data_IF_325472447538
#
_entry.id   IF_325472447538
#
_cell.length_a   1.000
_cell.length_b   1.000
_cell.length_c   1.000
_cell.angle_alpha   90.00
_cell.angle_beta   90.00
_cell.angle_gamma   90.00
#
_symmetry.space_group_name_H-M   'P 1'
#
loop_
_entity.id
_entity.type
_entity.pdbx_description
1 polymer ?
#
# COMPACT_ATOMS: atom_id res chain seq x y z
N UNK A 1 -14.39 19.97 9.03
CA UNK A 1 -13.21 19.23 8.93
C UNK A 1 -12.96 19.06 7.86
N UNK A 2 -14.14 18.36 7.14
CA UNK A 2 -14.87 17.78 5.88
C UNK A 2 -14.06 17.74 4.64
N UNK A 3 -14.34 19.33 4.43
CA UNK A 3 -14.68 20.18 2.99
C UNK A 3 -12.81 20.19 2.87
N UNK A 4 -12.10 20.06 3.84
CA UNK A 4 -10.44 19.96 4.09
C UNK A 4 -9.80 18.71 3.03
N UNK A 5 -10.28 17.89 4.09
CA UNK A 5 -9.99 16.74 3.85
C UNK A 5 -10.42 15.85 2.27
N UNK A 6 -11.63 16.22 1.70
CA UNK A 6 -12.63 16.28 1.16
C UNK A 6 -11.41 16.47 -0.42
N UNK A 7 -10.97 18.04 -0.41
CA UNK A 7 -9.91 18.73 -1.15
C UNK A 7 -8.90 17.93 -1.41
N UNK A 8 -8.70 17.76 -0.49
CA UNK A 8 -6.90 16.68 -0.23
C UNK A 8 -7.27 15.73 -0.97
N UNK A 9 -7.88 14.65 -0.68
CA UNK A 9 -8.18 13.90 -1.68
C UNK A 9 -8.25 13.74 -2.73
N UNK A 10 -9.16 14.82 -3.17
CA UNK A 10 -9.46 14.91 -4.56
C UNK A 10 -8.62 15.66 -5.15
N UNK A 11 -6.94 16.40 -4.68
CA UNK A 11 -6.06 16.90 -5.26
C UNK A 11 -5.51 15.33 -5.52
N UNK A 12 -5.26 14.53 -4.30
CA UNK A 12 -4.18 13.36 -4.50
C UNK A 12 -4.77 12.60 -5.45
N UNK A 13 -6.17 12.27 -5.76
CA UNK A 13 -6.39 10.72 -6.57
C UNK A 13 -6.21 11.50 -8.14
N UNK A 14 -6.39 13.12 -8.20
CA UNK A 14 -6.11 13.65 -9.68
C UNK A 14 -4.66 13.69 -9.36
N UNK A 15 -3.63 13.75 -9.15
CA UNK A 15 -2.57 13.22 -9.25
C UNK A 15 -2.41 12.38 -9.50
N UNK A 16 -2.69 11.04 -8.98
CA UNK A 16 -2.61 9.53 -9.35
C UNK A 16 -2.95 8.98 -10.77
N UNK A 17 -4.67 9.38 -10.86
CA UNK A 17 -5.30 9.62 -12.04
C UNK A 17 -4.28 10.63 -13.28
N UNK A 18 -3.71 11.35 -12.91
CA UNK A 18 -2.82 12.08 -13.84
C UNK A 18 -1.62 11.49 -14.19
N UNK A 19 -0.59 11.08 -13.34
CA UNK A 19 0.28 10.34 -13.77
C UNK A 19 0.45 9.17 -14.63
N UNK A 20 -1.06 8.52 -14.00
CA UNK A 20 -1.42 6.93 -14.98
C UNK A 20 -1.96 7.09 -16.11
N UNK A 21 -2.73 8.26 -16.30
CA UNK A 21 -3.21 8.63 -17.39
C UNK A 21 -1.95 8.55 -18.94
N UNK A 22 -0.85 9.19 -18.16
CA UNK A 22 0.25 9.87 -19.25
C UNK A 22 1.14 8.66 -19.30
N UNK A 23 1.56 7.99 -18.73
CA UNK A 23 2.27 6.33 -18.53
C UNK A 23 1.14 5.26 -19.04
N UNK A 24 0.17 5.29 -18.91
CA UNK A 24 -1.01 4.57 -20.03
C UNK A 24 -0.63 4.58 -21.76
N UNK A 25 -1.11 6.31 -21.78
CA UNK A 25 -0.77 6.62 -23.42
C UNK A 25 0.72 6.35 -23.58
N UNK A 26 1.56 6.88 -23.08
CA UNK A 26 2.98 6.58 -23.35
C UNK A 26 3.61 4.92 -23.68
N UNK A 27 3.10 4.19 -22.90
CA UNK A 27 2.83 2.46 -23.18
C UNK A 27 2.10 1.90 -24.10
N UNK A 28 0.80 2.88 -24.65
CA UNK A 28 -0.28 2.64 -25.80
C UNK A 28 0.89 3.08 -27.04
N UNK A 29 1.36 4.14 -27.12
CA UNK A 29 2.25 4.62 -27.84
C UNK A 29 2.81 3.89 -28.53
N UNK A 30 3.99 3.55 -27.01
CA UNK A 30 4.79 2.79 -28.13
C UNK A 30 4.56 0.97 -28.40
N UNK A 31 3.67 0.55 -28.06
CA UNK A 31 2.96 -1.14 -27.98
C UNK A 31 2.11 -0.72 -29.33
N UNK A 32 1.32 0.46 -30.11
CA UNK A 32 1.17 0.83 -31.38
C UNK A 32 1.90 1.18 -32.39
N UNK A 33 3.17 1.76 -32.22
CA UNK A 33 3.87 1.75 -33.04
C UNK A 33 4.72 0.70 -33.52
N UNK A 34 4.68 -0.30 -32.76
CA UNK A 34 5.30 -1.80 -33.36
C UNK A 34 6.84 -1.52 -33.07
N UNK A 35 7.20 -0.59 -32.93
CA UNK A 35 8.51 -0.22 -32.59
C UNK A 35 9.33 -1.45 -32.18
N UNK A 36 9.67 -2.59 -32.71
CA UNK A 36 11.12 -3.01 -32.11
C UNK A 36 12.23 -1.65 -32.03
N UNK A 37 12.64 -1.31 -30.91
CA UNK A 37 13.33 -0.44 -30.61
C UNK A 37 14.38 -0.33 -31.64
N UNK A 38 14.21 0.68 -32.56
CA UNK A 38 15.04 1.21 -33.08
C UNK A 38 15.45 2.96 -32.50
N UNK A 39 16.95 3.02 -32.14
CA UNK A 39 16.72 4.62 -31.85
C UNK A 39 16.55 4.96 -33.21
N UNK A 40 15.64 5.99 -33.73
CA UNK A 40 15.13 6.53 -34.89
C UNK A 40 14.14 7.88 -34.56
N UNK A 41 14.43 9.06 -34.15
CA UNK A 41 14.08 10.02 -33.67
C UNK A 41 12.57 10.57 -35.00
N UNK A 42 11.60 9.81 -35.22
CA UNK A 42 10.16 9.90 -35.70
C UNK A 42 9.09 10.97 -34.61
N UNK A 43 8.60 12.05 -35.08
CA UNK A 43 7.46 12.94 -34.36
C UNK A 43 6.38 11.87 -35.24
N UNK A 44 5.34 11.31 -34.40
CA UNK A 44 4.35 11.27 -34.55
C UNK A 44 3.06 12.11 -34.16
N UNK A 45 2.00 12.89 -35.34
CA UNK A 45 1.01 13.45 -34.45
C UNK A 45 -0.50 12.64 -34.89
N UNK A 46 -1.30 12.55 -33.19
CA UNK A 46 -2.29 11.94 -33.31
C UNK A 46 -3.34 12.78 -32.88
N UNK A 47 -4.84 12.48 -33.33
CA UNK A 47 -5.89 12.95 -33.23
C UNK A 47 -6.79 12.50 -32.18
N UNK A 48 -7.75 13.60 -31.87
CA UNK A 48 -8.96 13.77 -30.85
C UNK A 48 -9.49 12.93 -31.59
N UNK A 49 -10.48 12.07 -29.94
CA UNK A 49 -11.31 11.02 -30.28
C UNK A 49 -12.41 11.53 -29.14
N UNK A 50 -13.51 12.01 -29.20
CA UNK A 50 -14.64 12.64 -29.18
C UNK A 50 -15.97 12.46 -27.62
N UNK A 51 -15.61 10.86 -26.85
CA UNK A 51 -16.25 10.03 -26.12
C UNK A 51 -15.77 9.85 -24.63
N UNK A 52 -14.65 10.23 -24.47
CA UNK A 52 -14.14 10.24 -22.64
C UNK A 52 -12.58 10.93 -22.44
N UNK A 53 -11.98 11.82 -21.95
CA UNK A 53 -10.70 11.56 -21.65
C UNK A 53 -9.91 12.46 -22.73
N UNK A 54 -9.33 13.72 -22.12
CA UNK A 54 -8.49 14.89 -23.04
C UNK A 54 -6.87 13.30 -23.57
N UNK A 55 -6.65 13.59 -24.89
CA UNK A 55 -5.73 12.46 -25.29
C UNK A 55 -4.42 13.24 -25.47
N UNK A 56 -3.37 13.24 -24.62
CA UNK A 56 -2.45 14.12 -24.67
C UNK A 56 -1.50 14.04 -25.78
N UNK A 57 -0.87 15.21 -26.15
CA UNK A 57 -0.08 15.25 -27.20
C UNK A 57 1.44 15.78 -26.43
N UNK A 58 1.78 14.69 -26.01
CA UNK A 58 3.54 15.08 -25.66
C UNK A 58 4.50 13.95 -26.35
N UNK A 59 5.39 14.80 -26.88
CA UNK A 59 6.29 14.23 -27.35
C UNK A 59 7.34 12.86 -26.80
N UNK A 60 6.78 12.06 -27.13
CA UNK A 60 7.35 10.34 -26.45
C UNK A 60 7.70 9.70 -27.54
N UNK A 61 8.72 10.24 -28.40
CA UNK A 61 9.47 9.86 -29.12
C UNK A 61 10.94 9.12 -28.77
N UNK A 62 11.25 8.84 -27.37
CA UNK A 62 12.27 8.15 -26.83
C UNK A 62 12.06 7.11 -25.57
N UNK A 63 10.96 6.63 -25.50
CA UNK A 63 10.57 6.06 -24.70
C UNK A 63 11.67 4.28 -24.75
N UNK A 64 12.70 4.25 -24.42
CA UNK A 64 13.69 2.81 -24.09
C UNK A 64 13.11 2.24 -23.15
N UNK A 65 13.25 0.91 -23.41
CA UNK A 65 12.88 0.05 -22.55
C UNK A 65 13.39 0.00 -21.26
N UNK A 66 13.50 0.86 -20.24
CA UNK A 66 14.46 1.44 -19.43
C UNK A 66 12.87 2.08 -18.85
N UNK A 67 12.37 3.06 -19.69
CA UNK A 67 11.31 4.19 -19.71
C UNK A 67 10.22 3.37 -19.46
N UNK A 68 9.97 2.37 -20.35
CA UNK A 68 8.76 1.58 -20.29
C UNK A 68 9.05 0.80 -19.29
N UNK A 69 9.81 -0.17 -18.42
CA UNK A 69 9.53 -0.97 -17.39
C UNK A 69 9.32 0.33 -16.36
N UNK A 70 9.51 1.05 -16.21
CA UNK A 70 9.83 2.27 -15.34
C UNK A 70 8.12 2.54 -14.64
N UNK A 71 7.39 3.23 -16.18
CA UNK A 71 5.50 3.18 -16.34
C UNK A 71 5.01 2.29 -16.53
N UNK A 72 5.40 0.95 -16.27
CA UNK A 72 4.72 0.01 -15.87
C UNK A 72 4.75 -0.71 -14.63
N UNK A 73 6.21 -0.04 -13.82
CA UNK A 73 5.79 -0.09 -12.49
C UNK A 73 4.77 1.21 -11.85
N UNK A 74 4.03 0.29 -10.74
CA UNK A 74 2.83 1.20 -10.00
C UNK A 74 3.35 1.98 -8.88
N UNK A 75 4.35 1.08 -8.06
CA UNK A 75 5.49 1.61 -6.81
C UNK A 75 6.14 3.08 -7.57
N UNK A 76 6.53 3.25 -8.77
CA UNK A 76 7.27 4.46 -9.17
C UNK A 76 6.26 5.44 -10.06
N UNK A 77 4.83 5.15 -10.38
CA UNK A 77 4.00 6.06 -10.54
C UNK A 77 3.27 6.76 -9.94
N UNK A 78 3.40 5.90 -8.46
CA UNK A 78 2.19 6.50 -7.04
C UNK A 78 3.43 7.19 -6.29
N UNK A 79 4.78 6.70 -6.71
CA UNK A 79 5.53 7.75 -5.54
C UNK A 79 5.86 9.32 -6.58
N UNK A 80 5.89 9.27 -7.76
CA UNK A 80 5.38 10.53 -8.62
C UNK A 80 4.60 11.22 -8.40
N UNK A 81 3.09 10.56 -8.63
CA UNK A 81 1.65 11.21 -8.28
C UNK A 81 2.19 11.97 -6.69
N UNK A 82 2.51 11.15 -5.65
CA UNK A 82 3.00 11.57 -4.31
C UNK A 82 3.10 13.11 -4.17
N UNK A 83 4.65 12.33 -4.53
CA UNK A 83 5.76 13.95 -4.46
C UNK A 83 4.73 15.22 -5.14
N UNK A 84 3.94 15.16 -6.79
CA UNK A 84 3.38 15.90 -7.34
C UNK A 84 2.05 16.76 -6.39
N UNK A 85 1.29 15.63 -5.12
CA UNK A 85 0.23 15.97 -4.81
C UNK A 85 1.29 16.73 -3.58
N UNK A 86 2.20 16.69 -2.92
CA UNK A 86 3.41 16.87 -1.47
C UNK A 86 3.70 18.06 -2.36
N UNK A 87 3.82 18.71 -3.51
CA UNK A 87 3.87 20.39 -3.67
C UNK A 87 2.72 21.06 -4.37
N UNK A 88 1.93 20.50 -4.82
CA UNK A 88 0.26 20.80 -4.40
C UNK A 88 -0.68 21.28 -3.30
N UNK A 89 -0.12 20.55 -2.69
CA UNK A 89 -1.22 20.53 -1.43
C UNK A 89 -0.99 21.84 -0.65
N UNK A 90 -1.73 22.63 -0.28
CA UNK A 90 -2.02 23.89 0.47
C UNK A 90 -1.57 25.28 -0.16
N UNK A 91 -1.00 24.98 -1.72
CA UNK A 91 -1.08 25.90 -2.78
C UNK A 91 -2.29 26.15 -3.83
N UNK A 92 -2.63 27.23 -4.11
CA UNK A 92 -3.10 27.46 -5.28
C UNK A 92 -3.46 26.40 -6.65
N UNK A 93 -3.92 26.62 -7.37
CA UNK A 93 -3.97 25.24 -8.43
C UNK A 93 -3.75 26.16 -9.54
N UNK A 94 -2.58 26.51 -9.87
CA UNK A 94 -2.66 27.11 -11.29
C UNK A 94 -1.15 26.91 -11.92
N UNK A 95 -1.55 27.03 -13.20
CA UNK A 95 -0.72 26.27 -14.16
C UNK A 95 1.07 26.55 -13.87
N UNK A 96 1.17 27.62 -13.28
CA UNK A 96 2.46 27.60 -12.92
C UNK A 96 2.59 26.89 -11.53
N UNK A 97 2.17 26.89 -10.41
CA UNK A 97 2.12 25.76 -9.46
C UNK A 97 2.37 24.29 -10.06
N UNK A 98 1.52 24.11 -11.15
CA UNK A 98 0.86 22.79 -11.48
C UNK A 98 2.49 22.04 -12.31
N UNK A 99 2.91 23.53 -13.21
CA UNK A 99 4.08 23.33 -14.02
C UNK A 99 5.61 22.80 -12.96
N UNK A 100 5.74 23.46 -11.88
CA UNK A 100 6.15 23.23 -10.99
C UNK A 100 6.49 21.99 -9.97
N UNK A 101 5.21 21.09 -9.86
CA UNK A 101 4.77 20.44 -8.93
C UNK A 101 5.74 18.81 -8.81
N UNK A 102 6.51 18.89 -10.05
CA UNK A 102 7.64 17.79 -10.13
C UNK A 102 9.34 18.61 -10.17
N UNK A 103 9.00 19.60 -9.74
CA UNK A 103 10.79 20.21 -9.83
C UNK A 103 11.19 19.71 -8.42
N UNK A 104 10.39 19.73 -7.15
CA UNK A 104 10.65 19.60 -5.81
C UNK A 104 10.92 17.76 -5.92
N UNK A 105 11.11 17.02 -6.32
CA UNK A 105 10.82 15.86 -6.04
C UNK A 105 12.36 15.48 -6.10
N UNK A 106 12.76 15.09 -5.01
CA UNK A 106 13.85 14.63 -5.23
C UNK A 106 14.84 12.94 -5.13
N UNK A 107 14.54 13.05 -6.07
CA UNK A 107 14.35 11.56 -7.11
C UNK A 107 15.43 10.94 -7.06
N UNK A 108 16.70 10.01 -6.70
CA UNK A 108 18.08 9.68 -7.27
C UNK A 108 18.54 10.44 -8.78
N UNK A 109 18.81 10.86 -8.85
CA UNK A 109 19.81 10.83 -10.69
C UNK A 109 19.62 9.32 -10.89
N UNK A 110 18.97 8.85 -12.29
CA UNK A 110 19.12 7.51 -12.93
C UNK A 110 17.89 6.92 -12.17
N UNK A 111 17.86 7.17 -10.90
CA UNK A 111 16.56 5.99 -10.56
C UNK A 111 15.10 6.13 -11.51
N UNK A 112 14.28 5.15 -11.37
CA UNK A 112 13.41 5.09 -12.21
C UNK A 112 12.00 5.79 -12.19
N UNK A 113 12.03 6.50 -11.01
CA UNK A 113 11.39 7.82 -9.95
C UNK A 113 11.85 8.85 -11.36
N UNK A 114 12.98 8.98 -10.87
CA UNK A 114 13.71 10.12 -11.50
C UNK A 114 12.88 10.19 -13.38
N UNK A 115 13.35 8.95 -14.15
CA UNK A 115 13.15 8.97 -15.15
C UNK A 115 11.62 9.12 -15.51
N UNK A 116 10.62 8.54 -14.98
CA UNK A 116 9.39 9.04 -15.07
C UNK A 116 8.97 10.28 -15.10
N UNK A 117 9.72 10.91 -13.76
CA UNK A 117 9.47 12.72 -13.56
C UNK A 117 9.93 13.70 -14.57
N UNK A 118 11.00 13.08 -15.30
CA UNK A 118 11.76 13.68 -16.20
C UNK A 118 10.68 13.56 -17.67
N UNK A 119 9.91 12.50 -17.80
CA UNK A 119 8.83 12.22 -18.87
C UNK A 119 7.79 13.39 -18.38
N UNK A 120 7.45 12.86 -17.30
CA UNK A 120 5.86 13.70 -17.04
C UNK A 120 6.32 15.68 -16.83
N UNK A 121 7.33 15.93 -16.72
CA UNK A 121 8.23 17.40 -16.87
C UNK A 121 7.63 17.64 -18.49
N UNK A 122 7.45 17.19 -19.05
CA UNK A 122 7.23 17.58 -20.66
C UNK A 122 5.85 18.00 -20.31
N UNK A 123 5.00 16.97 -20.36
CA UNK A 123 3.37 17.17 -19.88
C UNK A 123 2.71 18.24 -18.94
N UNK A 124 3.89 18.50 -17.83
CA UNK A 124 3.17 19.09 -16.80
C UNK A 124 3.36 20.96 -17.46
N UNK A 125 4.16 20.79 -17.83
CA UNK A 125 4.34 22.21 -19.14
C UNK A 125 3.88 22.56 -20.04
N UNK A 126 2.64 21.50 -20.22
CA UNK A 126 1.69 21.89 -21.42
C UNK A 126 0.11 22.68 -20.54
N UNK A 127 -0.02 23.46 -21.37
CA UNK A 127 -1.85 23.99 -21.12
C UNK A 127 -2.80 23.35 -21.29
N UNK A 128 -2.46 22.45 -21.76
CA UNK A 128 -3.76 21.58 -22.31
C UNK A 128 -4.02 19.89 -21.73
N UNK A 129 -2.63 19.89 -20.80
CA UNK A 129 -2.47 19.21 -19.82
C UNK A 129 -3.10 19.81 -18.31
N UNK A 130 -2.64 20.90 -18.26
CA UNK A 130 -3.08 21.87 -17.20
C UNK A 130 -4.44 21.72 -17.10
N UNK A 131 -5.63 21.70 -18.28
CA UNK A 131 -6.79 21.82 -18.22
C UNK A 131 -7.24 20.70 -17.93
N UNK A 132 -6.91 19.50 -18.87
CA UNK A 132 -6.94 18.35 -18.37
C UNK A 132 -6.70 17.84 -17.03
N UNK A 133 -5.99 18.29 -16.18
CA UNK A 133 -5.62 18.05 -14.62
C UNK A 133 -6.85 18.78 -13.83
N UNK A 134 -7.16 20.24 -14.01
CA UNK A 134 -8.22 20.59 -13.52
C UNK A 134 -9.61 20.04 -13.82
N UNK A 135 -9.53 19.80 -14.99
CA UNK A 135 -11.41 18.73 -14.89
C UNK A 135 -11.28 17.96 -14.44
N UNK A 136 -10.83 17.24 -14.51
CA UNK A 136 -9.59 15.83 -13.60
C UNK A 136 -10.14 15.92 -11.79
N UNK A 137 -9.62 17.11 -11.38
CA UNK A 137 -9.75 17.74 -10.06
C UNK A 137 -11.27 18.27 -9.84
N UNK A 138 -11.80 18.87 -10.83
CA UNK A 138 -13.45 19.09 -10.97
C UNK A 138 -14.46 17.69 -10.86
N UNK A 139 -13.89 16.43 -11.43
CA UNK A 139 -14.84 16.19 -11.59
C UNK A 139 -14.66 15.00 -10.21
N UNK A 140 -13.55 14.78 -9.29
CA UNK A 140 -13.28 14.00 -7.96
C UNK A 140 -13.92 15.13 -6.97
N UNK A 141 -13.78 16.71 -7.40
CA UNK A 141 -14.80 17.24 -6.38
C UNK A 141 -16.14 16.70 -6.46
N UNK A 142 -16.64 17.06 -7.97
CA UNK A 142 -18.03 16.68 -7.79
C UNK A 142 -18.41 15.50 -7.69
N UNK A 143 -17.79 14.00 -7.45
CA UNK A 143 -17.97 12.84 -7.48
C UNK A 143 -18.87 12.83 -6.04
N UNK A 144 -19.46 13.03 -5.48
CA UNK A 144 -19.81 13.34 -4.01
C UNK A 144 -21.14 12.17 -3.59
N UNK A 145 -21.30 11.24 -2.85
CA UNK A 145 -21.87 10.64 -2.65
C UNK A 145 -21.89 8.87 -2.23
N UNK A 146 -20.59 8.53 -2.41
CA UNK A 146 -20.70 6.90 -1.81
C UNK A 146 -18.94 6.50 -1.74
N UNK A 147 -18.12 6.74 -1.85
CA UNK A 147 -16.86 6.47 -1.58
C UNK A 147 -15.90 7.46 -1.26
N UNK A 148 -15.12 8.09 0.18
CA UNK A 148 -13.90 8.62 0.38
C UNK A 148 -13.06 8.03 -0.22
N UNK A 149 -12.84 7.79 -1.63
CA UNK A 149 -11.23 7.27 -2.09
C UNK A 149 -10.28 8.00 -1.58
N UNK A 150 -9.87 6.94 -0.68
CA UNK A 150 -8.49 7.91 0.22
C UNK A 150 -7.40 7.59 -0.32
N UNK A 151 -6.65 8.86 0.36
CA UNK A 151 -5.24 9.42 -0.64
C UNK A 151 -4.32 8.11 -0.27
N UNK A 152 -3.77 7.62 -1.32
CA UNK A 152 -2.67 6.70 -0.90
C UNK A 152 -1.27 7.40 -0.68
N UNK A 153 -0.95 8.38 -0.91
CA UNK A 153 0.29 9.33 -0.41
C UNK A 153 0.64 9.90 0.80
N UNK A 154 -0.20 9.59 1.92
CA UNK A 154 0.15 9.07 3.24
C UNK A 154 0.97 8.16 3.16
N UNK A 155 1.80 8.11 4.16
CA UNK A 155 2.14 6.62 4.86
C UNK A 155 1.74 6.67 6.42
N UNK A 156 0.54 5.76 6.34
CA UNK A 156 0.58 5.65 7.95
C UNK A 156 1.31 4.66 9.05
N UNK A 157 1.18 4.91 10.16
CA UNK A 157 2.16 3.99 10.50
C UNK A 157 0.84 3.53 11.77
N UNK A 158 0.70 2.82 12.25
CA UNK A 158 -0.33 2.13 13.20
C UNK A 158 0.30 0.90 14.48
N UNK A 159 -0.22 1.33 15.45
CA UNK A 159 0.70 0.26 16.61
C UNK A 159 -0.67 -0.07 17.62
N UNK A 160 -0.85 -1.50 17.44
CA UNK A 160 -1.92 -2.44 18.77
C UNK A 160 -0.70 -2.49 19.53
N UNK A 161 -1.12 -1.69 20.88
CA UNK A 161 -0.04 -2.05 21.96
C UNK A 161 -0.78 -2.73 22.75
N UNK A 162 -1.81 -2.98 22.50
CA UNK A 162 -2.58 -3.96 23.44
C UNK A 162 -3.09 -3.59 25.13
N UNK A 163 -2.27 -2.11 25.24
CA UNK A 163 -2.11 -1.33 26.86
C UNK A 163 -3.42 -1.45 27.68
N UNK A 164 -4.51 -1.09 26.60
CA UNK A 164 -5.74 -0.19 27.13
C UNK A 164 -7.40 -1.17 27.05
N UNK A 165 -7.01 -1.60 25.21
CA UNK A 165 -8.20 -2.46 24.57
C UNK A 165 -7.66 -3.30 23.78
N UNK A 166 -8.51 -4.41 23.29
CA UNK A 166 -8.06 -5.28 22.33
C UNK A 166 -8.00 -4.33 20.82
N UNK A 167 -8.58 -3.00 20.85
CA UNK A 167 -8.93 -2.63 19.63
C UNK A 167 -9.80 -3.18 18.64
N UNK A 168 -10.63 -4.04 19.08
CA UNK A 168 -11.50 -4.76 18.20
C UNK A 168 -10.91 -5.82 17.45
N UNK A 169 -9.34 -6.67 17.93
CA UNK A 169 -9.41 -7.67 17.28
C UNK A 169 -10.19 -8.71 18.03
N UNK A 170 -10.66 -9.65 16.97
CA UNK A 170 -11.81 -10.54 17.36
C UNK A 170 -10.81 -12.15 17.07
N UNK A 171 -11.57 -13.15 17.91
CA UNK A 171 -10.90 -14.60 17.67
C UNK A 171 -11.86 -15.48 16.75
N UNK A 172 -11.49 -15.75 15.49
CA UNK A 172 -11.81 -16.94 14.88
C UNK A 172 -11.10 -18.01 14.51
N UNK A 173 -10.72 -18.87 15.33
CA UNK A 173 -9.92 -20.12 14.53
C UNK A 173 -10.90 -20.63 13.37
N UNK A 174 -10.99 -21.49 12.43
CA UNK A 174 -11.21 -21.89 11.87
C UNK A 174 -12.57 -22.83 12.33
N UNK A 175 -12.26 -23.20 13.26
CA UNK A 175 -13.18 -24.26 14.60
C UNK A 175 -14.31 -23.54 15.39
N UNK A 176 -13.96 -22.47 15.37
CA UNK A 176 -14.51 -21.62 16.59
C UNK A 176 -13.80 -21.74 18.32
N UNK A 177 -12.67 -21.93 17.76
CA UNK A 177 -12.16 -21.68 19.30
C UNK A 177 -11.38 -20.31 19.29
N UNK A 178 -11.24 -19.89 20.26
CA UNK A 178 -10.32 -18.66 21.01
C UNK A 178 -9.71 -18.74 20.86
N UNK A 179 -8.86 -17.26 20.10
CA UNK A 179 -7.48 -17.73 20.34
C UNK A 179 -6.98 -17.58 21.52
N UNK A 180 -7.01 -16.83 22.93
CA UNK A 180 -6.39 -16.17 23.55
C UNK A 180 -7.35 -15.09 24.44
N UNK A 181 -7.03 -15.60 25.80
CA UNK A 181 -7.74 -14.34 26.73
C UNK A 181 -7.08 -12.88 26.63
N UNK A 182 -7.63 -11.73 26.34
CA UNK A 182 -7.32 -10.40 26.35
C UNK A 182 -7.07 -9.93 27.85
N UNK A 183 -5.86 -9.54 27.96
CA UNK A 183 -5.48 -8.70 29.42
C UNK A 183 -4.82 -7.32 29.18
N UNK A 184 -5.55 -6.31 29.67
CA UNK A 184 -5.18 -5.04 29.33
C UNK A 184 -3.70 -4.73 30.31
N UNK A 185 -2.88 -4.44 29.35
CA UNK A 185 -1.70 -4.44 29.71
C UNK A 185 -0.47 -5.39 29.84
N UNK A 186 -0.83 -6.27 29.60
CA UNK A 186 -0.50 -7.64 29.31
C UNK A 186 -0.72 -7.78 27.59
N UNK A 187 -1.54 -7.68 27.04
CA UNK A 187 -1.57 -8.46 25.65
C UNK A 187 -2.70 -9.38 25.40
N UNK A 188 -2.78 -10.34 24.27
CA UNK A 188 -3.18 -11.65 23.96
C UNK A 188 -2.59 -12.81 24.66
N UNK A 189 -3.12 -13.60 25.74
CA UNK A 189 -2.12 -14.50 25.90
C UNK A 189 -2.97 -15.79 25.54
N UNK A 190 -2.68 -17.06 24.96
CA UNK A 190 -2.68 -18.20 24.66
C UNK A 190 -3.50 -19.05 25.41
N UNK A 191 -4.77 -19.74 25.73
CA UNK A 191 -6.01 -20.32 26.69
C UNK A 191 -5.47 -21.46 26.35
N UNK A 192 -5.35 -22.01 25.36
CA UNK A 192 -5.13 -23.63 25.49
C UNK A 192 -3.40 -24.24 25.68
N UNK A 193 -2.78 -23.58 26.07
CA UNK A 193 -2.17 -24.17 26.66
C UNK A 193 -1.74 -25.73 26.47
N UNK A 194 -1.19 -26.59 25.78
CA UNK A 194 -1.35 -28.02 25.36
C UNK A 194 -1.66 -28.57 25.11
N UNK A 195 -3.08 -28.05 24.16
CA UNK A 195 -3.79 -28.99 23.28
C UNK A 195 -2.53 -28.87 21.85
N UNK A 196 -2.45 -30.00 21.29
CA UNK A 196 -2.37 -29.80 19.97
C UNK A 196 -3.69 -29.03 19.20
N UNK A 197 -3.16 -27.89 19.13
CA UNK A 197 -4.44 -26.92 17.99
C UNK A 197 -3.48 -26.65 16.97
N UNK A 198 -3.75 -27.04 15.93
CA UNK A 198 -3.73 -26.89 14.22
C UNK A 198 -4.41 -25.25 13.94
N UNK A 199 -3.17 -24.13 14.29
CA UNK A 199 -3.62 -22.96 14.54
C UNK A 199 -4.63 -22.20 15.44
N UNK A 200 -4.01 -21.68 16.03
CA UNK A 200 -4.99 -20.42 17.02
C UNK A 200 -4.59 -18.99 16.29
N UNK A 201 -5.70 -18.24 15.55
CA UNK A 201 -5.91 -17.02 14.98
C UNK A 201 -6.57 -15.93 15.71
N UNK A 202 -5.90 -15.11 15.81
CA UNK A 202 -6.03 -13.91 16.33
C UNK A 202 -6.37 -13.14 14.67
N UNK A 203 -7.64 -12.33 14.19
CA UNK A 203 -7.44 -11.42 13.03
C UNK A 203 -8.16 -10.00 13.42
N UNK A 204 -8.13 -8.79 12.17
CA UNK A 204 -8.93 -7.74 12.12
C UNK A 204 -8.57 -7.59 11.10
N UNK A 205 -10.14 -7.11 10.65
CA UNK A 205 -10.36 -6.61 9.17
C UNK A 205 -10.17 -5.21 9.44
N UNK A 206 -9.94 -5.31 7.91
CA UNK A 206 -9.44 -3.70 7.51
C UNK A 206 -11.21 -2.82 7.38
N UNK A 207 -10.96 -1.90 8.14
CA UNK A 207 -11.94 -0.83 7.64
C UNK A 207 -11.80 0.09 6.27
N UNK A 208 -13.05 0.38 5.27
CA UNK A 208 -12.83 0.54 3.98
C UNK A 208 -11.38 0.65 3.04
N UNK A 209 -11.58 -0.89 3.46
CA UNK A 209 -10.08 -1.63 2.62
C UNK A 209 -10.12 -1.17 1.03
N UNK A 210 -8.68 -0.65 0.72
CA UNK A 210 -8.17 -0.67 -0.81
C UNK A 210 -7.35 -1.78 -1.05
N UNK A 211 -7.08 -2.73 -2.26
CA UNK A 211 -6.16 -3.76 -2.34
C UNK A 211 -4.50 -3.49 -1.93
N UNK A 212 -4.36 -1.94 -1.93
CA UNK A 212 -2.95 -1.47 -2.24
C UNK A 212 -2.42 -0.51 -0.17
N UNK A 213 -3.31 -0.91 0.30
CA UNK A 213 -2.99 -0.68 1.58
C UNK A 213 -1.87 -0.85 2.38
N UNK A 214 -1.48 -1.92 2.57
CA UNK A 214 -0.43 -2.79 3.77
C UNK A 214 0.77 -2.65 2.65
N UNK A 215 2.00 -2.32 3.87
CA UNK A 215 2.96 -1.87 3.67
C UNK A 215 4.11 -3.23 4.03
N UNK A 216 4.18 -3.33 5.22
CA UNK A 216 4.18 -4.18 6.31
C UNK A 216 3.25 -4.34 7.48
N UNK A 217 3.82 -5.58 7.69
CA UNK A 217 3.08 -6.42 9.15
C UNK A 217 4.14 -6.42 10.19
N UNK A 218 4.38 -5.97 11.20
CA UNK A 218 5.42 -6.89 12.60
C UNK A 218 4.28 -7.15 13.56
N UNK A 219 4.10 -8.58 13.88
CA UNK A 219 3.68 -9.36 15.20
C UNK A 219 5.27 -9.00 16.41
N UNK A 220 4.97 -8.41 16.99
CA UNK A 220 5.82 -9.03 18.02
C UNK A 220 4.99 -10.01 19.50
N UNK A 221 5.83 -10.76 19.86
CA UNK A 221 5.42 -12.12 21.22
C UNK A 221 6.43 -12.07 22.26
N UNK A 222 5.91 -11.89 23.44
CA UNK A 222 6.93 -12.56 24.47
C UNK A 222 6.24 -14.48 24.71
N UNK A 223 7.49 -14.54 24.81
CA UNK A 223 7.55 -16.34 24.97
C UNK A 223 8.31 -16.09 26.40
N UNK A 224 7.42 -16.77 27.79
CA UNK A 224 7.49 -16.62 29.02
C UNK A 224 8.59 -17.75 29.48
N UNK A 225 8.66 -19.10 28.66
CA UNK A 225 9.71 -20.34 28.65
C UNK A 225 10.22 -21.50 27.92
N UNK A 226 11.44 -21.66 27.67
CA UNK A 226 12.88 -22.01 26.84
C UNK A 226 12.82 -23.70 26.58
N UNK A 227 11.40 -24.52 26.64
CA UNK A 227 11.21 -25.70 26.51
C UNK A 227 11.27 -26.23 25.22
N UNK A 228 11.86 -27.34 25.00
CA UNK A 228 12.19 -28.34 23.65
C UNK A 228 10.87 -28.55 22.54
N UNK A 229 10.13 -27.63 22.34
CA UNK A 229 9.22 -28.02 20.94
C UNK A 229 8.84 -26.75 20.15
N UNK A 230 9.49 -26.90 18.96
CA UNK A 230 9.14 -26.07 18.13
C UNK A 230 8.25 -25.68 18.10
N UNK A 231 7.73 -23.91 17.90
CA UNK A 231 6.47 -23.47 17.43
C UNK A 231 6.58 -21.99 16.21
N UNK A 232 5.70 -22.28 15.83
CA UNK A 232 6.04 -20.87 14.54
C UNK A 232 4.91 -20.05 15.34
N UNK A 233 5.27 -18.88 15.03
CA UNK A 233 4.62 -17.38 15.12
C UNK A 233 4.54 -16.70 13.92
N UNK A 234 3.41 -16.46 13.61
CA UNK A 234 3.15 -16.63 12.08
C UNK A 234 2.62 -15.39 11.91
N UNK A 235 3.00 -13.77 10.85
CA UNK A 235 2.17 -12.81 10.62
C UNK A 235 1.04 -13.12 8.72
N UNK A 236 -0.02 -13.22 8.80
CA UNK A 236 -0.38 -13.14 7.76
C UNK A 236 -1.66 -12.09 7.26
N UNK A 237 -1.55 -12.26 5.87
CA UNK A 237 -2.01 -11.52 5.22
C UNK A 237 -3.35 -11.36 4.34
N UNK A 238 -4.18 -11.83 4.36
CA UNK A 238 -5.49 -12.24 3.96
C UNK A 238 -6.30 -11.42 2.83
N UNK A 239 -6.55 -11.80 1.76
CA UNK A 239 -7.18 -11.17 0.73
C UNK A 239 -8.39 -11.98 0.19
N UNK A 240 -9.74 -11.70 0.56
CA UNK A 240 -11.17 -12.40 -0.01
C UNK A 240 -11.16 -13.70 0.29
N UNK A 241 -10.80 -13.85 1.50
CA UNK A 241 -10.94 -14.91 2.44
C UNK A 241 -9.52 -15.79 1.95
N UNK A 242 -8.28 -15.59 1.28
CA UNK A 242 -7.62 -16.34 0.54
C UNK A 242 -6.13 -15.38 1.64
N UNK A 243 -5.76 -16.32 1.70
CA UNK A 243 -4.03 -16.17 2.41
C UNK A 243 -3.17 -16.20 1.65
N UNK A 244 -2.64 -14.80 1.55
CA UNK A 244 -1.83 -14.44 0.28
C UNK A 244 -0.17 -14.78 0.30
N UNK A 245 0.15 -14.80 1.58
CA UNK A 245 1.34 -15.17 1.93
C UNK A 245 1.25 -15.32 2.77
N UNK A 246 2.56 -15.61 4.31
CA UNK A 246 2.73 -15.65 5.18
C UNK A 246 4.25 -15.61 5.98
N UNK A 247 4.58 -14.69 6.27
CA UNK A 247 5.97 -14.91 6.88
C UNK A 247 5.67 -15.41 8.38
N UNK A 248 6.98 -16.38 8.58
CA UNK A 248 6.81 -17.41 9.77
C UNK A 248 8.29 -17.54 10.49
N UNK A 249 8.35 -17.09 11.73
CA UNK A 249 9.17 -17.50 12.55
C UNK A 249 9.51 -18.81 12.92
N UNK A 250 10.35 -20.36 13.05
CA UNK A 250 10.63 -21.38 12.52
C UNK A 250 11.12 -21.90 14.18
N UNK A 251 12.34 -20.97 14.28
CA UNK A 251 13.11 -21.64 15.50
C UNK A 251 12.81 -21.76 16.86
N UNK A 252 13.46 -22.38 17.72
CA UNK A 252 13.21 -22.93 19.29
C UNK A 252 13.33 -21.29 19.89
N UNK A 253 12.07 -21.13 20.95
CA UNK A 253 12.47 -19.30 21.32
C UNK A 253 12.94 -20.01 22.61
N UNK A 254 14.05 -19.24 22.88
CA UNK A 254 14.84 -18.75 23.87
C UNK A 254 13.36 -18.34 24.57
N UNK A 255 13.50 -18.34 26.13
CA UNK A 255 12.48 -17.24 26.31
C UNK A 255 13.30 -15.49 26.06
N UNK A 256 11.72 -14.64 26.02
CA UNK A 256 12.16 -13.01 25.53
C UNK A 256 11.43 -13.29 24.46
N UNK A 257 11.51 -11.74 23.66
CA UNK A 257 10.61 -11.37 22.66
C UNK A 257 11.27 -11.57 20.93
N UNK A 258 10.10 -12.34 20.60
CA UNK A 258 10.10 -12.64 19.45
C UNK A 258 9.32 -11.86 18.55
N UNK A 259 9.83 -11.25 17.09
CA UNK A 259 9.55 -10.19 16.20
C UNK A 259 9.51 -10.94 14.83
N UNK A 260 8.10 -11.27 14.37
CA UNK A 260 7.93 -11.46 13.04
C UNK A 260 7.42 -10.39 12.03
N UNK A 261 8.24 -10.17 11.22
CA UNK A 261 8.42 -8.96 10.41
C UNK A 261 8.15 -8.98 9.13
N UNK A 262 6.71 -8.78 8.20
CA UNK A 262 6.48 -9.21 7.08
C UNK A 262 6.77 -7.90 5.94
N UNK A 263 7.22 -8.03 4.81
CA UNK A 263 7.46 -6.79 4.39
C UNK A 263 7.03 -6.95 2.87
N UNK A 264 6.38 -5.90 2.12
CA UNK A 264 6.70 -6.24 0.46
C UNK A 264 5.00 -6.90 0.50
N UNK A 265 3.93 -6.39 1.42
CA UNK A 265 2.66 -6.96 1.51
C UNK A 265 1.78 -6.32 0.03
N UNK A 266 1.57 -6.92 -0.73
CA UNK A 266 0.67 -6.59 -2.28
C UNK A 266 -0.71 -5.85 -1.73
N UNK A 267 -1.18 -7.39 -1.44
CA UNK A 267 -2.90 -6.66 -0.65
C UNK A 267 -3.20 -7.37 0.31
N UNK A 268 -4.04 -7.29 1.09
CA UNK A 268 -4.94 -7.45 2.20
C UNK A 268 -5.83 -6.88 2.66
N UNK A 269 -7.25 -7.28 2.73
CA UNK A 269 -8.40 -7.21 3.67
C UNK A 269 -8.54 -7.28 4.90
N UNK A 270 -7.65 -7.87 5.56
CA UNK A 270 -7.31 -8.64 7.23
C UNK A 270 -5.86 -9.37 7.03
N UNK A 271 -5.79 -8.57 8.36
CA UNK A 271 -4.75 -8.67 9.12
C UNK A 271 -5.02 -10.31 10.24
N UNK A 272 -4.32 -10.89 9.53
CA UNK A 272 -3.98 -12.04 10.99
C UNK A 272 -2.59 -12.44 11.67
N UNK A 273 -2.51 -12.87 12.52
CA UNK A 273 -1.60 -13.46 13.91
C UNK A 273 -1.98 -14.49 14.38
N UNK A 274 -0.70 -15.45 14.35
CA UNK A 274 -1.41 -16.54 14.09
C UNK A 274 0.00 -17.20 15.41
N UNK A 275 -0.45 -18.14 16.15
CA UNK A 275 0.41 -18.50 17.23
C UNK A 275 -0.38 -20.31 16.42
N UNK A 276 1.43 -21.16 15.96
CA UNK A 276 1.16 -22.74 15.71
C UNK A 276 1.75 -23.32 16.83
N UNK A 277 1.15 -24.44 17.09
CA UNK A 277 1.82 -25.04 18.13
C UNK A 277 2.51 -26.46 17.58
N UNK A 278 3.51 -26.80 16.63
CA UNK A 278 3.91 -26.98 15.47
C UNK A 278 4.56 -28.64 16.10
N UNK A 279 4.26 -29.42 17.12
CA UNK A 279 4.67 -31.05 17.11
C UNK A 279 3.79 -31.89 17.90
N UNK A 280 3.55 -32.48 17.03
CA UNK A 280 2.44 -33.79 17.52
C UNK A 280 3.25 -34.75 18.97
N UNK A 281 3.41 -34.03 20.18
CA UNK A 281 3.82 -34.93 21.27
C UNK A 281 5.04 -33.98 22.13
N UNK A 282 4.25 -31.93 22.13
CA UNK A 282 4.79 -31.33 22.67
C UNK A 282 4.01 -31.43 23.96
N UNK A 283 4.43 -31.38 25.12
CA UNK A 283 3.51 -31.72 26.58
C UNK A 283 4.17 -31.09 27.65
N UNK A 284 4.92 -29.94 27.59
CA UNK A 284 4.74 -28.68 28.38
C UNK A 284 4.36 -27.43 27.21
N UNK A 285 3.09 -26.87 27.72
CA UNK A 285 2.74 -25.47 27.38
C UNK A 285 3.32 -24.29 27.39
N UNK A 286 3.65 -23.20 26.74
CA UNK A 286 4.48 -22.37 26.86
C UNK A 286 3.11 -21.15 26.47
N UNK A 287 3.06 -20.34 27.55
CA UNK A 287 2.30 -18.85 27.63
C UNK A 287 3.01 -18.40 26.34
N UNK A 288 2.35 -17.73 25.12
CA UNK A 288 3.18 -17.05 24.31
C UNK A 288 1.90 -15.34 24.75
N UNK A 289 2.06 -14.22 24.45
CA UNK A 289 1.71 -13.26 24.49
C UNK A 289 2.08 -12.23 23.24
N UNK A 290 0.77 -12.19 22.81
CA UNK A 290 0.70 -11.23 21.86
C UNK A 290 0.83 -9.94 21.84
N UNK A 291 1.59 -9.07 22.05
CA UNK A 291 2.06 -7.89 22.92
C UNK A 291 1.94 -6.68 21.81
N UNK A 292 2.19 -6.15 20.79
CA UNK A 292 1.86 -5.65 19.76
C UNK A 292 1.64 -6.07 18.47
N UNK A 293 0.99 -5.37 17.81
CA UNK A 293 1.27 -5.78 15.96
C UNK A 293 1.10 -3.82 15.63
N UNK A 294 2.25 -4.16 14.40
CA UNK A 294 2.51 -2.86 13.76
C UNK A 294 2.15 -2.80 12.84
N UNK A 295 1.72 -2.19 12.16
CA UNK A 295 1.38 -1.83 10.81
C UNK A 295 1.90 -0.74 10.04
N UNK A 296 2.49 -0.79 8.65
CA UNK A 296 2.81 0.65 7.94
C UNK A 296 2.07 -0.12 6.76
N UNK A 297 1.34 1.46 6.23
CA UNK A 297 0.54 0.82 4.77
C UNK A 297 0.52 2.60 4.36
N UNK A 298 -0.18 2.41 3.36
CA UNK A 298 -0.34 3.70 2.35
C UNK A 298 -1.83 4.22 2.71
N UNK A 299 -1.77 5.93 2.89
CA UNK A 299 -3.26 6.25 2.96
C UNK A 299 -4.00 6.81 4.31
N UNK A 300 -4.89 7.43 4.52
CA UNK A 300 -5.31 7.11 5.66
C UNK A 300 -5.24 6.08 6.50
N UNK A 301 -5.19 5.97 8.02
CA UNK A 301 -5.18 4.89 8.55
C UNK A 301 -6.56 4.18 8.85
N UNK A 302 -6.82 3.15 8.46
CA UNK A 302 -8.01 2.39 8.49
C UNK A 302 -8.41 1.55 9.92
N UNK A 303 -7.27 1.82 10.63
CA UNK A 303 -8.12 1.43 12.24
C UNK A 303 -8.76 2.35 13.30
#
# INVERSE_FOLDING_TARGET
GDDVQRRSNALCNACIDFVNTIADDATNVARTAGLTIVPALIPIVWSINPIGGAVFVGALSLLSLIAQAAFNDEEIRHAVACCMYENLQGVAITEANFAASLTGCGFAPLSDNEIVREILESGVNDRADYLAFVSVLGSFMGAVGSSETDCACGIFEHTFDFEVSDQGWTTRAEDDRDFGVYTAGVGWESVYGLQVVLAERLYMQIQDFDERVLLSIEGVWIVNDGSVASRNAIVDAVLADVVQDSESWTDWPQPGEVRVLWEGIESADEIQVTMVDGWPGATEGRDYILKAVHVVGRGTDPF
#
